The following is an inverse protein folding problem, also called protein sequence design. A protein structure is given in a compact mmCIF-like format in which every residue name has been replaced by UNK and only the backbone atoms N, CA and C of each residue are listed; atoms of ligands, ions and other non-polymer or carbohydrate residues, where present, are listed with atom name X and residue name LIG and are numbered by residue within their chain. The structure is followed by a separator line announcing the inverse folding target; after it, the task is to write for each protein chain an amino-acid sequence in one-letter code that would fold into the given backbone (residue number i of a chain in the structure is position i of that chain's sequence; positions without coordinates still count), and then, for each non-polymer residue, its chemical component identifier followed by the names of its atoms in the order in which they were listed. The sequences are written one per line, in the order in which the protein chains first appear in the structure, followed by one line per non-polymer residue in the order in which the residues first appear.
data_IF_520400045229
#
_entry.id   IF_520400045229
#
_cell.length_a   1.000
_cell.length_b   1.000
_cell.length_c   1.000
_cell.angle_alpha   90.00
_cell.angle_beta   90.00
_cell.angle_gamma   90.00
#
_symmetry.space_group_name_H-M   'P 1'
#
loop_
_entity.id
_entity.type
_entity.pdbx_description
1 polymer ?
#
# COMPACT_ATOMS: atom_id res chain seq x y z
N UNK A 1 37.54 37.52 13.83
CA UNK A 1 36.38 36.27 13.98
C UNK A 1 35.71 36.13 12.93
N UNK A 2 36.10 35.42 11.85
CA UNK A 2 35.60 35.24 10.49
C UNK A 2 34.15 34.73 10.79
N UNK A 3 33.38 35.29 10.29
CA UNK A 3 31.83 34.66 10.42
C UNK A 3 31.70 33.75 8.83
N UNK A 4 31.81 32.19 9.24
CA UNK A 4 31.32 31.18 8.11
C UNK A 4 30.15 31.52 7.95
N UNK A 5 29.43 32.11 6.78
CA UNK A 5 28.11 32.02 6.46
C UNK A 5 28.60 31.25 5.57
N UNK A 6 28.33 29.99 5.08
CA UNK A 6 28.00 29.12 3.84
C UNK A 6 26.26 29.21 3.50
N UNK A 7 25.86 29.61 2.98
CA UNK A 7 24.51 29.86 2.57
C UNK A 7 23.99 28.05 2.25
N UNK A 8 22.86 27.48 2.69
CA UNK A 8 22.59 26.19 1.81
C UNK A 8 22.45 26.35 0.48
N UNK A 9 23.53 25.74 -0.15
CA UNK A 9 23.41 25.92 -1.93
C UNK A 9 21.82 25.23 -2.26
N UNK A 10 21.69 26.40 -3.08
CA UNK A 10 20.11 25.99 -3.60
C UNK A 10 20.51 24.95 -4.63
N UNK A 11 21.77 24.37 -5.11
CA UNK A 11 21.65 23.11 -5.91
C UNK A 11 20.82 21.82 -4.81
N UNK A 12 21.94 21.92 -3.63
CA UNK A 12 21.48 21.23 -2.22
C UNK A 12 20.44 21.17 -2.40
N UNK A 13 19.27 21.82 -1.82
CA UNK A 13 17.77 22.25 -1.61
C UNK A 13 17.34 21.72 -3.03
N UNK A 14 17.72 21.97 -4.20
CA UNK A 14 17.19 21.07 -5.07
C UNK A 14 17.31 19.26 -5.12
N UNK A 15 18.79 19.18 -4.82
CA UNK A 15 18.93 17.92 -5.14
C UNK A 15 18.36 16.76 -3.85
N UNK A 16 17.92 17.64 -2.99
CA UNK A 16 17.37 17.24 -1.60
C UNK A 16 15.74 17.17 -1.90
N UNK A 17 15.05 17.93 -2.86
CA UNK A 17 13.80 17.98 -3.09
C UNK A 17 13.47 17.11 -4.46
N UNK A 18 14.06 17.00 -5.27
CA UNK A 18 14.35 16.10 -6.01
C UNK A 18 13.93 14.69 -5.69
N UNK A 19 15.03 14.51 -5.23
CA UNK A 19 15.23 12.76 -4.23
C UNK A 19 14.04 12.72 -3.50
N UNK A 20 13.51 13.50 -2.92
CA UNK A 20 12.23 13.56 -1.74
C UNK A 20 10.80 12.77 -2.95
N UNK A 21 11.19 12.98 -3.79
CA UNK A 21 9.79 13.12 -4.74
C UNK A 21 10.19 11.62 -5.32
N UNK A 22 10.58 10.83 -5.15
CA UNK A 22 11.34 10.11 -5.76
C UNK A 22 10.97 8.77 -4.63
N UNK A 23 11.20 8.86 -2.89
CA UNK A 23 10.89 7.77 -2.21
C UNK A 23 9.42 7.26 -1.73
N UNK A 24 8.47 7.84 -2.92
CA UNK A 24 6.85 7.65 -2.41
C UNK A 24 6.59 7.66 -3.55
N UNK A 25 7.12 7.44 -5.09
CA UNK A 25 6.28 7.00 -6.07
C UNK A 25 4.77 6.26 -5.55
N UNK A 26 3.56 6.46 -7.09
CA UNK A 26 2.13 6.01 -6.62
C UNK A 26 2.42 4.43 -6.27
N UNK A 27 1.91 4.16 -4.33
CA UNK A 27 1.41 2.42 -4.58
C UNK A 27 0.77 2.39 -5.08
N UNK A 28 0.98 1.63 -6.19
CA UNK A 28 -0.47 0.55 -7.14
C UNK A 28 -0.98 0.19 -6.22
N UNK A 29 -2.06 0.13 -5.73
CA UNK A 29 -2.82 -0.98 -5.03
C UNK A 29 -2.28 -2.75 -5.45
N UNK A 30 -1.87 -3.15 -4.36
CA UNK A 30 -1.20 -4.45 -4.95
C UNK A 30 -1.98 -5.67 -3.96
N UNK A 31 -3.57 -5.46 -4.24
CA UNK A 31 -4.70 -5.84 -4.07
C UNK A 31 -5.44 -6.82 -5.11
N UNK A 32 -5.27 -8.11 -4.68
CA UNK A 32 -5.52 -9.11 -5.55
C UNK A 32 -6.81 -10.18 -5.52
N UNK A 33 -7.49 -11.10 -5.79
CA UNK A 33 -8.14 -11.78 -5.65
C UNK A 33 -7.70 -13.24 -5.10
N UNK A 34 -7.63 -13.49 -4.31
CA UNK A 34 -6.69 -14.82 -4.33
C UNK A 34 -7.83 -16.05 -4.36
N UNK A 35 -8.61 -15.90 -3.84
CA UNK A 35 -9.90 -17.33 -3.99
C UNK A 35 -10.92 -16.97 -4.36
N UNK A 36 -12.16 -17.47 -5.36
CA UNK A 36 -13.74 -17.34 -5.53
C UNK A 36 -13.81 -18.71 -5.17
N UNK A 37 -14.87 -18.69 -4.12
CA UNK A 37 -15.53 -19.81 -3.75
C UNK A 37 -16.94 -19.62 -4.09
N UNK A 38 -17.58 -20.74 -4.49
CA UNK A 38 -19.01 -20.20 -5.36
C UNK A 38 -19.88 -21.83 -5.30
N UNK A 39 -18.83 -22.83 -4.94
CA UNK A 39 -19.27 -24.11 -4.67
C UNK A 39 -18.71 -25.18 -2.94
N UNK A 40 -20.01 -25.51 -2.42
CA UNK A 40 -19.45 -25.90 -1.51
C UNK A 40 -18.27 -27.18 -1.32
N UNK A 41 -17.54 -26.35 -0.39
CA UNK A 41 -16.15 -27.43 0.01
C UNK A 41 -15.32 -27.08 1.14
N UNK A 42 -16.00 -26.90 2.40
CA UNK A 42 -16.03 -26.22 3.90
C UNK A 42 -15.81 -25.03 4.03
N UNK A 43 -16.42 -24.22 2.79
CA UNK A 43 -15.91 -22.80 3.73
C UNK A 43 -16.70 -21.82 4.76
N UNK A 44 -16.98 -20.65 4.66
CA UNK A 44 -17.67 -19.79 5.45
C UNK A 44 -19.40 -20.55 6.35
N UNK A 45 -19.75 -20.47 7.12
CA UNK A 45 -21.11 -20.92 7.55
C UNK A 45 -21.64 -19.85 8.36
N UNK A 46 -23.15 -20.01 7.64
CA UNK A 46 -23.89 -18.97 8.91
C UNK A 46 -24.39 -19.41 10.27
N UNK A 47 -25.25 -18.70 9.99
CA UNK A 47 -25.93 -19.14 11.67
C UNK A 47 -27.11 -20.69 11.50
N UNK A 48 -27.26 -20.37 10.92
CA UNK A 48 -28.08 -21.34 10.01
C UNK A 48 -27.80 -22.60 9.53
N UNK A 49 -26.80 -22.75 10.01
CA UNK A 49 -25.52 -24.25 8.86
C UNK A 49 -25.10 -24.12 7.53
N UNK A 50 -25.42 -22.99 6.81
CA UNK A 50 -25.74 -23.09 5.24
C UNK A 50 -24.76 -22.10 4.60
N UNK A 51 -23.54 -22.59 3.85
CA UNK A 51 -22.68 -22.39 2.94
C UNK A 51 -22.55 -20.70 2.19
N UNK A 52 -22.11 -20.20 2.44
CA UNK A 52 -22.25 -18.62 1.79
C UNK A 52 -20.82 -18.51 0.54
N UNK A 53 -21.34 -18.19 -0.12
CA UNK A 53 -20.51 -17.47 -1.34
C UNK A 53 -19.54 -16.85 -0.86
N UNK A 54 -18.02 -16.92 -1.01
CA UNK A 54 -17.02 -15.74 -0.72
C UNK A 54 -16.01 -15.32 -1.79
N UNK A 55 -14.93 -14.33 -1.18
CA UNK A 55 -14.12 -14.38 -2.10
C UNK A 55 -13.26 -13.84 -1.30
N UNK A 56 -11.84 -14.23 -1.77
CA UNK A 56 -10.79 -13.73 -0.77
C UNK A 56 -9.54 -12.96 -0.95
N UNK A 57 -9.47 -11.80 -0.57
CA UNK A 57 -8.21 -10.39 -1.24
C UNK A 57 -6.97 -10.92 -0.43
N UNK A 58 -6.04 -10.61 -1.13
CA UNK A 58 -4.63 -10.76 -0.77
C UNK A 58 -4.09 -9.57 -1.46
N UNK A 59 -3.64 -8.43 -0.36
CA UNK A 59 -2.47 -7.30 0.08
C UNK A 59 -1.30 -7.96 -0.36
N UNK A 60 -0.89 -7.47 -1.78
CA UNK A 60 1.10 -8.15 -1.57
C UNK A 60 1.72 -6.44 -1.12
N UNK A 61 1.02 -5.59 -1.18
CA UNK A 61 1.71 -4.53 0.02
C UNK A 61 2.31 -4.60 1.13
N UNK A 62 2.65 -3.49 1.93
CA UNK A 62 3.14 -3.34 2.93
C UNK A 62 2.52 -2.33 3.69
N UNK A 63 1.81 -1.78 3.30
CA UNK A 63 0.85 -0.71 3.89
C UNK A 63 -0.63 -1.24 3.43
N UNK A 64 -1.53 -1.07 4.26
CA UNK A 64 -2.86 -0.99 4.57
C UNK A 64 -3.39 -0.31 3.25
N UNK A 65 -4.82 -0.87 2.73
CA UNK A 65 -5.38 -0.67 1.56
C UNK A 65 -6.76 -0.65 1.85
N UNK A 66 -7.09 1.05 1.63
CA UNK A 66 -8.61 0.96 1.82
C UNK A 66 -9.23 0.42 0.68
N UNK A 67 -10.42 -0.24 0.83
CA UNK A 67 -11.13 -0.88 -0.18
C UNK A 67 -13.04 -0.85 -0.28
N UNK A 68 -13.41 0.52 0.83
CA UNK A 68 -14.19 0.87 0.57
C UNK A 68 -14.93 1.69 2.02
#
# INVERSE_FOLDING_TARGET
MAKIHHPIDGKLVLVLALGLWFIGGPSSARVYINEIMALGGGGVVDEAGEEEDWIELYNDGEEGVDVG
#
